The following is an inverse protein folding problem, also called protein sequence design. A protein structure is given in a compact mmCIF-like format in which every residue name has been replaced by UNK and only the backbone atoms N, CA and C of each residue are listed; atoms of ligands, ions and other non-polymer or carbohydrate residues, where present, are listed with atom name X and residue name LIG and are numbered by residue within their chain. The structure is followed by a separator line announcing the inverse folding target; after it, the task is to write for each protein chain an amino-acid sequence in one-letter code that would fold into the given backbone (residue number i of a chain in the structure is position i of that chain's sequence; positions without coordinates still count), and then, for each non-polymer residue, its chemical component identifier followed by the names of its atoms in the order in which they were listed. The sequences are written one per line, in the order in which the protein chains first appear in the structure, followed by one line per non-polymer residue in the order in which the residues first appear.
data_IF_964473640748
#
_entry.id   IF_964473640748
#
_cell.length_a   1.000
_cell.length_b   1.000
_cell.length_c   1.000
_cell.angle_alpha   90.00
_cell.angle_beta   90.00
_cell.angle_gamma   90.00
#
_symmetry.space_group_name_H-M   'P 1'
#
loop_
_entity.id
_entity.type
_entity.pdbx_description
1 polymer ?
#
# COMPACT_ATOMS: atom_id res chain seq x y z
N UNK A 1 -2.73 31.33 -3.60
CA UNK A 1 -2.11 31.00 -4.90
C UNK A 1 -2.79 29.85 -5.77
N UNK A 2 -2.45 29.69 -6.94
CA UNK A 2 -3.24 28.36 -7.79
C UNK A 2 -2.63 28.13 -8.39
N UNK A 3 -2.94 26.57 -7.61
CA UNK A 3 -1.70 25.18 -7.54
C UNK A 3 -2.50 24.59 -9.07
N UNK A 4 -3.22 25.29 -9.78
CA UNK A 4 -3.45 24.45 -11.53
C UNK A 4 -2.57 24.30 -12.45
N UNK A 5 -2.30 22.73 -12.26
CA UNK A 5 -1.06 23.01 -13.19
C UNK A 5 -1.49 23.47 -14.84
N UNK A 6 -2.45 23.23 -15.33
CA UNK A 6 -2.96 23.99 -16.49
C UNK A 6 -4.49 24.81 -16.12
N UNK A 7 -4.55 25.65 -17.01
CA UNK A 7 -5.64 26.99 -17.19
C UNK A 7 -6.62 26.62 -18.30
N UNK A 8 -7.71 26.66 -18.58
CA UNK A 8 -8.46 26.91 -19.81
C UNK A 8 -9.25 27.89 -19.14
N UNK A 9 -9.93 28.46 -20.34
CA UNK A 9 -10.99 29.45 -20.00
C UNK A 9 -12.32 28.90 -20.31
N UNK A 10 -12.31 27.72 -21.35
CA UNK A 10 -13.60 27.20 -21.28
C UNK A 10 -13.43 25.77 -21.80
N UNK A 11 -14.33 25.23 -21.84
CA UNK A 11 -14.91 23.60 -22.38
C UNK A 11 -13.89 23.00 -23.50
N UNK A 12 -13.85 23.96 -24.84
CA UNK A 12 -13.72 23.96 -25.74
C UNK A 12 -11.97 24.09 -25.82
N UNK A 13 -11.47 25.11 -25.33
CA UNK A 13 -10.23 25.18 -25.41
C UNK A 13 -9.89 23.96 -24.14
N UNK A 14 -9.81 23.60 -23.54
CA UNK A 14 -9.74 22.64 -22.93
C UNK A 14 -10.04 20.99 -24.35
N UNK A 15 -10.55 20.92 -24.50
CA UNK A 15 -10.93 19.41 -25.47
C UNK A 15 -9.59 19.83 -26.38
N UNK A 16 -9.78 21.27 -27.06
CA UNK A 16 -8.73 20.77 -28.25
C UNK A 16 -7.45 20.57 -27.57
N UNK A 17 -6.91 21.23 -26.47
CA UNK A 17 -5.60 20.74 -25.95
C UNK A 17 -5.89 19.01 -25.28
N UNK A 18 -6.94 18.45 -25.05
CA UNK A 18 -6.56 17.16 -24.37
C UNK A 18 -6.58 16.48 -26.08
N UNK A 19 -7.22 16.92 -27.23
CA UNK A 19 -6.97 15.94 -28.46
C UNK A 19 -5.25 16.31 -28.52
N UNK A 20 -4.53 17.12 -28.66
CA UNK A 20 -3.27 17.38 -28.56
C UNK A 20 -2.31 16.78 -27.55
N UNK A 21 -2.88 15.95 -26.32
CA UNK A 21 -2.16 15.80 -24.89
C UNK A 21 -3.46 15.12 -24.12
N UNK A 22 -3.03 13.85 -24.52
CA UNK A 22 -4.37 12.93 -23.11
C UNK A 22 -3.79 12.74 -21.94
N UNK A 23 -2.77 13.24 -21.33
CA UNK A 23 -2.47 13.35 -20.47
C UNK A 23 -3.44 14.63 -19.40
N UNK A 24 -3.77 15.19 -20.38
CA UNK A 24 -4.96 16.04 -19.50
C UNK A 24 -6.26 15.42 -19.17
N UNK A 25 -6.21 14.32 -19.21
CA UNK A 25 -7.31 13.57 -18.88
C UNK A 25 -7.87 14.27 -17.39
N UNK A 26 -8.90 14.26 -17.69
CA UNK A 26 -9.17 14.80 -15.93
C UNK A 26 -10.11 13.40 -15.36
N UNK A 27 -10.38 13.57 -13.99
CA UNK A 27 -11.32 12.46 -13.03
C UNK A 27 -12.30 13.32 -12.26
N UNK A 28 -13.68 13.18 -11.87
CA UNK A 28 -14.29 13.65 -10.77
C UNK A 28 -13.29 13.63 -9.84
N UNK A 29 -13.76 14.87 -8.74
CA UNK A 29 -13.41 14.49 -7.44
C UNK A 29 -14.37 13.32 -6.28
N UNK A 30 -15.58 12.81 -6.86
CA UNK A 30 -15.84 11.14 -6.47
C UNK A 30 -14.93 10.09 -6.88
N UNK A 31 -14.53 10.23 -7.89
CA UNK A 31 -13.40 9.15 -8.75
C UNK A 31 -12.15 9.18 -7.75
N UNK A 32 -11.49 10.35 -7.79
CA UNK A 32 -10.49 10.83 -6.87
C UNK A 32 -10.52 10.32 -5.62
N UNK A 33 -11.57 10.64 -4.38
CA UNK A 33 -12.26 10.46 -3.29
C UNK A 33 -11.88 8.68 -3.26
N UNK A 34 -12.65 7.93 -4.22
CA UNK A 34 -12.60 6.31 -4.30
C UNK A 34 -11.43 5.81 -4.72
N UNK A 35 -10.62 6.37 -5.43
CA UNK A 35 -9.46 5.73 -5.72
C UNK A 35 -8.38 6.38 -4.91
N UNK A 36 -8.04 7.31 -3.54
CA UNK A 36 -7.27 7.56 -2.91
C UNK A 36 -7.62 7.18 -1.52
N UNK A 37 -9.18 6.53 -1.31
CA UNK A 37 -9.42 6.36 0.06
C UNK A 37 -9.85 7.32 0.94
N UNK A 38 -9.85 8.54 0.58
CA UNK A 38 -10.50 9.79 1.05
C UNK A 38 -11.47 10.22 0.92
N UNK A 39 -11.63 11.19 2.20
CA UNK A 39 -13.11 11.60 2.15
C UNK A 39 -13.15 12.95 0.95
N UNK A 40 -14.58 13.64 0.73
CA UNK A 40 -14.12 14.55 -0.35
C UNK A 40 -13.43 16.09 0.20
N UNK A 41 -13.77 16.47 1.40
CA UNK A 41 -13.22 17.24 1.89
C UNK A 41 -11.50 17.29 2.45
N UNK A 42 -11.35 16.20 2.45
CA UNK A 42 -9.56 15.45 2.17
C UNK A 42 -8.80 15.82 1.14
N UNK A 43 -9.84 15.31 -0.26
CA UNK A 43 -9.68 15.85 -1.65
C UNK A 43 -9.59 17.24 -1.67
N UNK A 44 -10.44 17.88 -1.37
CA UNK A 44 -10.50 19.62 -1.03
C UNK A 44 -9.44 20.13 -0.72
N UNK A 45 -9.29 19.67 0.38
CA UNK A 45 -7.58 20.19 1.10
C UNK A 45 -6.45 19.78 0.76
N UNK A 46 -6.27 18.43 -0.50
CA UNK A 46 -5.35 18.45 -1.34
C UNK A 46 -4.72 18.74 -2.53
N UNK A 47 -6.33 19.39 -3.13
CA UNK A 47 -6.41 20.43 -3.90
C UNK A 47 -5.57 22.05 -4.20
N UNK A 48 -6.21 22.00 -2.43
CA UNK A 48 -5.95 23.68 -1.88
C UNK A 48 -4.17 23.27 -2.09
N UNK A 49 -3.74 22.68 -1.08
CA UNK A 49 -2.61 22.38 -0.68
C UNK A 49 -1.35 21.93 -1.82
N UNK A 50 -1.93 22.09 -3.36
CA UNK A 50 -1.29 21.64 -4.22
C UNK A 50 -0.55 20.11 -4.54
N UNK A 51 -1.20 19.30 -3.35
CA UNK A 51 -0.76 18.03 -3.08
C UNK A 51 -1.45 17.39 -4.35
N UNK A 52 -2.09 17.56 -5.21
CA UNK A 52 -2.85 16.57 -5.89
C UNK A 52 -3.09 17.54 -7.54
N UNK A 53 -2.27 17.06 -8.56
CA UNK A 53 -2.41 18.32 -9.86
C UNK A 53 -3.76 18.31 -10.48
N UNK A 54 -3.72 19.59 -10.95
CA UNK A 54 -5.38 19.90 -11.26
C UNK A 54 -5.02 20.92 -12.86
N UNK A 55 -6.52 20.33 -13.44
CA UNK A 55 -6.43 21.43 -14.50
C UNK A 55 -7.87 22.32 -13.93
N UNK A 56 -7.38 23.80 -14.23
CA UNK A 56 -8.79 24.69 -14.31
C UNK A 56 -9.40 25.08 -15.54
N UNK A 57 -10.80 24.60 -15.50
CA UNK A 57 -11.46 24.89 -16.66
C UNK A 57 -12.84 25.90 -16.37
N UNK A 58 -12.69 27.49 -16.57
CA UNK A 58 -13.38 28.43 -16.40
C UNK A 58 -13.16 28.70 -15.09
N UNK A 59 -13.76 28.46 -13.91
CA UNK A 59 -14.33 28.67 -12.81
C UNK A 59 -13.54 27.46 -12.07
N UNK A 60 -13.87 26.01 -12.51
CA UNK A 60 -13.85 24.88 -11.59
C UNK A 60 -12.65 24.28 -11.75
N UNK A 61 -11.80 23.23 -10.90
CA UNK A 61 -11.19 22.50 -10.61
C UNK A 61 -11.59 21.14 -10.97
N UNK A 62 -10.68 20.54 -11.46
CA UNK A 62 -10.62 18.58 -11.88
C UNK A 62 -9.26 18.74 -11.88
N UNK A 63 -9.37 17.27 -11.39
CA UNK A 63 -8.19 16.44 -10.61
C UNK A 63 -7.61 15.88 -11.57
N UNK A 64 -6.17 15.70 -12.48
CA UNK A 64 -5.61 14.99 -13.14
C UNK A 64 -5.37 13.61 -12.91
N UNK A 65 -5.82 12.69 -14.19
CA UNK A 65 -6.07 11.32 -14.10
C UNK A 65 -4.45 10.73 -13.87
N UNK A 66 -3.32 11.74 -14.42
CA UNK A 66 -1.97 10.96 -14.74
C UNK A 66 -1.55 11.36 -12.97
N UNK A 67 -2.19 12.20 -11.83
CA UNK A 67 -1.76 12.69 -10.81
C UNK A 67 -2.18 11.15 -9.52
N UNK A 68 -3.87 10.52 -10.03
CA UNK A 68 -3.75 9.14 -9.79
C UNK A 68 -3.06 7.86 -9.92
N UNK A 69 -2.56 8.23 -11.10
CA UNK A 69 -1.50 7.11 -11.92
C UNK A 69 -0.60 6.89 -11.36
N UNK A 70 0.33 8.44 -11.20
CA UNK A 70 1.37 8.56 -10.43
C UNK A 70 1.24 8.49 -8.95
N UNK A 71 0.05 8.33 -8.03
CA UNK A 71 0.20 8.26 -6.84
C UNK A 71 0.03 6.35 -6.58
N UNK A 72 -0.80 5.96 -7.23
CA UNK A 72 -0.97 4.05 -7.81
C UNK A 72 0.37 3.59 -7.88
N UNK A 73 0.97 3.78 -8.44
CA UNK A 73 2.31 3.46 -9.10
C UNK A 73 3.38 3.60 -7.59
N UNK A 74 3.54 5.32 -7.07
CA UNK A 74 4.38 5.42 -6.49
C UNK A 74 3.44 3.69 -4.97
N UNK A 75 2.80 3.90 -4.63
CA UNK A 75 2.71 3.16 -3.72
C UNK A 75 3.16 1.20 -4.16
N UNK A 76 2.74 0.97 -5.38
CA UNK A 76 3.22 -0.03 -5.72
C UNK A 76 4.38 -0.07 -5.63
N UNK A 77 5.04 0.61 -6.28
CA UNK A 77 7.26 0.69 -5.82
C UNK A 77 7.36 0.72 -4.55
N UNK A 78 6.00 1.18 -3.42
CA UNK A 78 7.10 1.17 -1.97
C UNK A 78 6.62 -0.35 -1.69
N UNK A 79 4.87 -1.06 -2.01
CA UNK A 79 4.70 -2.22 -1.56
C UNK A 79 5.73 -3.40 -2.21
N UNK A 80 6.16 -3.04 -3.20
CA UNK A 80 7.08 -4.04 -4.11
C UNK A 80 8.98 -4.10 -3.12
N UNK A 81 9.45 -3.34 -2.64
CA UNK A 81 10.55 -2.66 -2.45
C UNK A 81 10.04 -3.30 -0.72
N UNK A 82 9.09 -3.19 -0.14
CA UNK A 82 9.12 -3.68 0.97
C UNK A 82 8.55 -5.34 1.00
N UNK A 83 7.50 -5.86 0.10
CA UNK A 83 7.79 -7.00 -0.47
C UNK A 83 8.63 -7.94 -0.57
N UNK A 84 9.71 -7.66 -1.25
CA UNK A 84 10.95 -8.01 -1.93
C UNK A 84 12.13 -8.21 -0.68
N UNK A 85 11.89 -7.34 0.03
CA UNK A 85 12.93 -6.83 1.53
C UNK A 85 12.24 -8.25 2.24
N UNK A 86 11.27 -8.43 2.45
CA UNK A 86 10.49 -9.10 3.48
C UNK A 86 10.50 -10.52 2.91
N UNK A 87 10.65 -10.83 1.24
CA UNK A 87 10.89 -11.69 0.71
C UNK A 87 12.35 -12.84 1.02
N UNK A 88 13.40 -11.95 1.03
CA UNK A 88 14.61 -12.35 1.40
C UNK A 88 14.85 -12.41 2.96
N UNK A 89 13.84 -12.01 4.09
CA UNK A 89 13.70 -12.33 5.29
C UNK A 89 13.04 -13.62 5.18
N UNK A 90 11.98 -13.99 4.56
CA UNK A 90 11.62 -15.31 4.21
C UNK A 90 12.37 -16.62 4.16
N UNK A 91 13.23 -15.85 2.68
CA UNK A 91 14.27 -17.12 2.52
C UNK A 91 15.34 -17.26 3.46
N UNK A 92 15.13 -16.63 4.34
CA UNK A 92 16.51 -16.89 5.51
C UNK A 92 15.95 -17.78 6.85
N UNK A 93 14.85 -17.78 6.57
CA UNK A 93 14.12 -18.43 7.98
C UNK A 93 13.92 -17.15 9.17
N UNK A 94 13.89 -16.03 8.68
CA UNK A 94 14.11 -14.75 9.53
C UNK A 94 13.02 -14.18 10.08
N UNK A 95 12.79 -13.41 11.15
CA UNK A 95 12.31 -12.17 11.05
C UNK A 95 12.77 -10.73 11.44
N UNK A 96 11.94 -9.67 11.34
CA UNK A 96 12.41 -8.64 11.11
C UNK A 96 11.72 -7.83 11.96
N UNK A 97 12.45 -6.72 12.68
CA UNK A 97 11.47 -5.62 13.40
C UNK A 97 11.16 -4.07 12.67
N UNK A 98 10.03 -3.57 12.94
CA UNK A 98 9.32 -2.41 12.23
C UNK A 98 11.07 -1.32 11.44
N UNK A 99 11.42 -1.14 12.15
CA UNK A 99 12.34 0.02 11.75
C UNK A 99 13.33 -0.03 10.85
N UNK A 100 14.03 -1.51 10.18
CA UNK A 100 14.69 -1.41 9.02
C UNK A 100 13.14 -1.41 7.65
N UNK A 101 12.10 -1.99 8.43
CA UNK A 101 11.38 -1.75 6.61
C UNK A 101 10.36 -0.51 6.44
N UNK A 102 10.73 0.61 7.77
CA UNK A 102 10.02 1.42 7.53
C UNK A 102 11.32 2.20 6.95
N UNK A 103 12.43 2.13 7.03
CA UNK A 103 13.94 2.46 6.85
C UNK A 103 13.94 2.78 5.39
N UNK A 104 13.36 1.62 4.79
CA UNK A 104 13.87 1.32 3.51
C UNK A 104 12.69 2.29 2.40
N UNK A 105 11.74 2.65 3.00
CA UNK A 105 11.10 4.04 1.95
C UNK A 105 10.93 5.39 2.64
N UNK A 106 11.67 5.19 3.42
CA UNK A 106 12.32 6.96 4.19
C UNK A 106 11.14 7.20 5.38
N UNK A 107 10.71 6.10 5.91
CA UNK A 107 9.55 6.35 7.24
C UNK A 107 10.42 5.75 8.59
N UNK A 108 9.76 6.79 9.62
CA UNK A 108 10.10 6.85 10.55
C UNK A 108 9.77 6.19 11.87
N UNK A 109 9.86 4.94 12.78
CA UNK A 109 8.63 4.69 13.96
C UNK A 109 8.53 5.85 14.64
N UNK A 110 9.09 7.07 14.91
CA UNK A 110 8.87 7.71 15.84
C UNK A 110 7.85 8.43 15.52
N UNK A 111 7.18 8.53 14.22
CA UNK A 111 6.31 9.33 13.52
C UNK A 111 4.90 8.27 13.65
N UNK A 112 4.44 8.56 14.60
CA UNK A 112 2.39 8.61 14.85
C UNK A 112 2.21 7.93 13.03
N UNK A 113 2.01 8.78 12.23
CA UNK A 113 1.46 9.02 10.88
C UNK A 113 2.12 8.03 10.21
N UNK A 114 3.57 8.21 10.26
CA UNK A 114 4.08 6.94 9.54
C UNK A 114 4.02 5.11 9.66
N UNK A 115 3.54 5.46 11.57
CA UNK A 115 2.87 3.99 11.81
C UNK A 115 1.71 3.21 11.36
N UNK A 116 0.76 4.09 11.62
CA UNK A 116 0.16 3.77 10.50
C UNK A 116 -0.20 3.88 9.04
N UNK A 117 0.82 4.56 8.66
CA UNK A 117 1.12 3.90 7.27
C UNK A 117 1.85 3.10 6.85
N UNK A 118 2.79 2.62 7.53
CA UNK A 118 3.36 1.25 7.71
C UNK A 118 2.46 -0.01 7.95
N UNK A 119 1.61 0.34 8.72
CA UNK A 119 0.81 -0.71 9.24
C UNK A 119 0.03 -1.10 8.24
N UNK A 120 -0.81 -0.28 7.50
CA UNK A 120 -1.49 0.00 6.21
C UNK A 120 -1.08 -0.73 5.10
N UNK A 121 0.14 -0.32 4.35
CA UNK A 121 1.18 -0.98 3.53
C UNK A 121 1.59 -2.73 3.45
N UNK A 122 1.66 -2.91 5.16
CA UNK A 122 2.10 -4.51 5.35
C UNK A 122 0.67 -5.27 5.52
N UNK A 123 -0.29 -4.76 5.87
CA UNK A 123 -1.84 -5.28 5.19
C UNK A 123 -2.12 -5.53 3.69
N UNK A 124 -1.44 -4.26 2.87
CA UNK A 124 -2.23 -4.78 1.65
C UNK A 124 -1.00 -5.39 0.99
N UNK A 125 0.11 -5.89 1.66
CA UNK A 125 1.25 -6.80 1.08
C UNK A 125 0.81 -8.37 1.43
N UNK A 126 0.05 -8.28 2.30
CA UNK A 126 -0.37 -9.48 3.01
C UNK A 126 -1.84 -10.17 2.52
N UNK A 127 -2.69 -9.19 2.04
CA UNK A 127 -3.57 -9.48 1.14
C UNK A 127 -3.42 -9.81 0.30
N UNK A 128 -2.47 -9.12 -0.58
CA UNK A 128 -1.62 -9.49 -2.15
C UNK A 128 -1.30 -11.61 -2.24
N UNK A 129 0.07 -11.32 -0.97
CA UNK A 129 0.80 -12.56 -0.65
C UNK A 129 -0.79 -13.95 -0.31
N UNK A 130 -1.73 -13.27 0.51
CA UNK A 130 -2.71 -14.52 0.77
C UNK A 130 -3.53 -14.84 -0.32
N UNK A 131 -3.96 -14.12 -1.08
CA UNK A 131 -4.55 -13.96 -2.41
C UNK A 131 -3.68 -14.78 -3.46
N UNK A 132 -2.83 -14.72 -3.62
CA UNK A 132 -1.55 -14.79 -5.15
C UNK A 132 -1.54 -16.42 -4.48
N UNK A 133 -1.18 -16.82 -2.90
CA UNK A 133 -0.96 -18.19 -2.87
C UNK A 133 -2.22 -19.20 -1.96
N UNK A 134 -3.46 -18.35 -1.61
CA UNK A 134 -4.46 -19.30 -1.28
C UNK A 134 -5.09 -20.34 -2.40
N UNK A 135 -5.73 -21.18 -1.77
CA UNK A 135 -5.85 -22.46 -2.72
C UNK A 135 -7.31 -22.62 -2.28
N UNK A 136 -8.07 -23.95 -2.77
CA UNK A 136 -9.33 -24.14 -2.48
C UNK A 136 -9.21 -25.39 -0.87
N UNK A 137 -8.05 -25.39 -0.99
CA UNK A 137 -7.61 -26.28 0.24
C UNK A 137 -6.85 -25.78 1.32
N UNK A 138 -6.08 -24.90 1.16
CA UNK A 138 -5.60 -23.84 2.32
C UNK A 138 -5.68 -22.25 1.92
N UNK A 139 -5.50 -21.46 3.09
CA UNK A 139 -4.99 -20.17 3.31
C UNK A 139 -4.08 -20.07 2.93
N UNK A 140 -3.53 -18.91 1.77
CA UNK A 140 -2.66 -18.19 1.71
C UNK A 140 -1.50 -17.62 2.45
N UNK A 141 -0.37 -17.05 2.48
CA UNK A 141 0.84 -16.71 3.44
C UNK A 141 0.16 -15.35 3.80
N UNK A 142 0.62 -15.02 4.88
CA UNK A 142 0.46 -13.59 5.91
C UNK A 142 1.93 -12.69 5.69
N UNK A 143 2.12 -12.61 4.45
CA UNK A 143 4.09 -12.04 4.78
C UNK A 143 4.35 -11.46 5.75
N UNK A 144 3.58 -10.18 6.47
CA UNK A 144 3.44 -9.27 7.32
C UNK A 144 3.88 -10.19 8.52
N UNK A 145 3.74 -10.94 8.74
CA UNK A 145 4.15 -12.05 10.22
C UNK A 145 5.37 -11.57 10.64
N UNK A 146 6.35 -11.64 8.83
CA UNK A 146 7.85 -11.74 9.54
C UNK A 146 7.79 -10.20 10.46
N UNK A 147 7.39 -9.32 10.28
CA UNK A 147 7.55 -8.11 10.73
C UNK A 147 6.92 -7.63 12.32
N UNK A 148 8.19 -7.64 13.00
CA UNK A 148 7.51 -8.37 14.73
C UNK A 148 7.65 -6.81 15.44
N UNK A 149 7.20 -6.34 16.70
CA UNK A 149 7.53 -5.28 17.48
C UNK A 149 8.54 -5.90 18.34
N UNK A 150 9.35 -4.86 18.48
CA UNK A 150 10.65 -4.72 19.73
C UNK A 150 9.91 -4.50 21.09
N UNK A 151 9.67 -5.97 21.54
CA UNK A 151 9.27 -6.30 23.24
C UNK A 151 10.42 -7.06 24.11
N UNK A 152 10.26 -6.76 25.25
CA UNK A 152 11.47 -7.72 26.24
C UNK A 152 10.64 -9.12 26.69
N UNK A 153 11.17 -10.12 25.80
CA UNK A 153 10.87 -11.49 25.91
C UNK A 153 10.46 -11.97 23.96
N UNK A 154 9.47 -12.92 24.26
CA UNK A 154 8.86 -13.18 22.48
C UNK A 154 8.42 -11.64 21.98
N UNK A 155 8.51 -12.19 20.90
CA UNK A 155 8.24 -11.06 19.90
C UNK A 155 7.40 -11.21 18.94
N UNK A 156 6.42 -10.18 18.14
CA UNK A 156 5.22 -10.47 17.87
C UNK A 156 4.70 -9.93 16.56
N UNK A 157 4.02 -9.77 15.63
CA UNK A 157 3.75 -8.63 14.80
C UNK A 157 2.56 -7.92 15.88
N UNK A 158 2.14 -6.72 15.17
CA UNK A 158 1.56 -5.59 16.15
C UNK A 158 -0.51 -6.31 15.96
N UNK A 159 -0.82 -5.59 16.53
CA UNK A 159 -2.50 -5.90 16.76
C UNK A 159 -3.05 -5.83 15.10
N UNK A 160 -2.59 -4.98 14.19
CA UNK A 160 -2.93 -4.51 13.36
C UNK A 160 -2.73 -6.47 12.18
N UNK A 161 -1.95 -7.01 12.31
CA UNK A 161 -1.80 -8.14 11.61
C UNK A 161 -2.63 -9.57 12.37
N UNK A 162 -2.68 -9.14 13.37
CA UNK A 162 -4.02 -10.09 14.04
C UNK A 162 -5.85 -9.99 13.45
N UNK A 163 -5.96 -8.29 13.52
CA UNK A 163 -6.80 -8.21 12.81
C UNK A 163 -7.24 -8.21 11.67
N UNK A 164 -6.13 -8.07 10.58
CA UNK A 164 -6.12 -8.74 9.24
C UNK A 164 -6.74 -9.97 8.96
N UNK A 165 -5.61 -11.24 9.90
CA UNK A 165 -5.90 -12.72 9.92
C UNK A 165 -7.72 -12.87 10.03
N UNK A 166 -7.69 -11.61 11.09
CA UNK A 166 -9.39 -12.57 11.37
C UNK A 166 -10.35 -11.71 10.31
N UNK A 167 -10.09 -10.75 9.82
CA UNK A 167 -10.73 -10.05 8.71
C UNK A 167 -10.55 -11.50 7.90
N UNK A 168 -9.57 -12.15 7.53
CA UNK A 168 -9.22 -12.65 6.49
C UNK A 168 -10.01 -14.24 6.70
N UNK A 169 -10.69 -14.42 7.69
CA UNK A 169 -11.50 -15.94 8.15
C UNK A 169 -10.32 -16.88 9.37
N UNK A 170 -9.09 -16.44 9.85
CA UNK A 170 -8.36 -17.22 10.61
C UNK A 170 -9.13 -17.32 11.92
N UNK A 171 -8.86 -18.59 12.06
CA UNK A 171 -9.40 -18.56 13.88
C UNK A 171 -7.95 -19.14 14.24
N UNK A 172 -7.96 -18.61 15.84
CA UNK A 172 -7.01 -19.41 17.01
C UNK A 172 -7.02 -19.26 18.42
N UNK A 173 -6.87 -19.71 18.83
CA UNK A 173 -6.67 -19.62 20.47
C UNK A 173 -5.34 -19.03 21.26
N UNK A 174 -4.45 -19.43 20.82
CA UNK A 174 -3.26 -18.95 21.05
C UNK A 174 -2.07 -18.26 19.66
N UNK A 175 -1.93 -16.44 20.07
CA UNK A 175 -1.53 -15.86 18.94
C UNK A 175 0.42 -16.37 19.16
N UNK A 176 0.88 -16.88 19.98
CA UNK A 176 2.01 -17.30 19.43
C UNK A 176 2.39 -18.60 18.98
N UNK A 177 1.19 -19.76 19.24
CA UNK A 177 1.14 -20.72 18.77
C UNK A 177 0.89 -20.03 16.94
N UNK A 178 0.00 -19.35 16.75
CA UNK A 178 -0.51 -19.18 15.38
C UNK A 178 0.74 -18.15 15.07
N UNK A 179 1.57 -17.64 15.29
CA UNK A 179 2.58 -16.68 14.67
C UNK A 179 3.36 -17.76 14.18
N UNK A 180 3.76 -18.50 15.23
CA UNK A 180 4.86 -19.93 14.88
C UNK A 180 4.90 -20.62 13.64
N UNK A 181 3.20 -20.62 13.56
CA UNK A 181 2.24 -21.45 12.42
C UNK A 181 2.75 -20.76 11.13
N UNK A 182 1.97 -19.49 10.83
CA UNK A 182 1.93 -18.35 9.86
C UNK A 182 3.60 -18.33 9.53
N UNK A 183 4.51 -17.94 10.69
CA UNK A 183 5.92 -18.04 10.15
C UNK A 183 6.46 -19.00 9.07
N UNK A 184 6.34 -20.19 9.61
CA UNK A 184 6.43 -21.41 9.04
C UNK A 184 5.53 -22.26 7.93
N UNK A 185 4.70 -21.34 7.19
CA UNK A 185 3.87 -21.05 6.58
C UNK A 185 4.86 -20.32 5.23
N UNK A 186 5.12 -19.13 5.52
CA UNK A 186 5.62 -18.20 4.65
C UNK A 186 7.17 -18.92 4.79
N UNK A 187 7.88 -19.83 5.59
CA UNK A 187 9.28 -20.16 5.17
C UNK A 187 8.89 -20.81 3.94
N UNK A 188 7.94 -21.91 4.34
CA UNK A 188 7.97 -23.03 3.43
C UNK A 188 7.38 -22.40 2.11
N UNK A 189 6.36 -21.55 1.63
CA UNK A 189 6.43 -21.11 0.85
C UNK A 189 7.92 -20.04 -0.11
N UNK A 190 8.27 -19.67 0.79
CA UNK A 190 9.87 -19.04 -0.11
C UNK A 190 11.38 -19.88 0.53
N UNK A 191 10.80 -21.07 0.50
CA UNK A 191 12.03 -22.10 0.62
C UNK A 191 11.75 -23.11 -0.33
N UNK A 192 10.67 -23.31 -0.45
CA UNK A 192 9.55 -24.52 -0.83
C UNK A 192 9.65 -24.89 -2.77
N UNK A 193 10.07 -23.59 -3.13
CA UNK A 193 11.07 -23.69 -4.47
C UNK A 193 12.21 -24.00 -4.26
N UNK A 194 12.74 -25.30 -3.96
CA UNK A 194 13.86 -26.30 -4.61
C UNK A 194 13.50 -26.00 -6.40
N UNK A 195 14.50 -25.19 -6.77
CA UNK A 195 14.88 -25.23 -8.07
C UNK A 195 14.35 -26.09 -9.22
N UNK A 196 13.09 -25.51 -9.52
CA UNK A 196 13.07 -26.51 -10.81
C UNK A 196 13.71 -25.62 -12.06
N UNK A 197 15.00 -25.60 -12.35
CA UNK A 197 16.10 -25.35 -13.52
C UNK A 197 17.60 -25.44 -12.47
N UNK A 198 17.95 -26.69 -12.16
CA UNK A 198 19.48 -26.61 -12.69
C UNK A 198 19.36 -27.89 -13.12
#
# INVERSE_FOLDING_TARGET
MSNAKHIFTDIGAYLDALAGDPGLAIVSKKMAAEALGLSRPAIDGRIKDGRLATVKIAAARHVLASALIEHRRGQEEVNARIRSYLGGVAADRGTVFYEPVMSLVGMSTRMPRDRELIGAILGDISRASYDETATEEAHGILLSVLVHRKTGGTTRPSPAFFDLARELGFEWDDDDAFVAQEMERVWKAYHGEERSAA
#
